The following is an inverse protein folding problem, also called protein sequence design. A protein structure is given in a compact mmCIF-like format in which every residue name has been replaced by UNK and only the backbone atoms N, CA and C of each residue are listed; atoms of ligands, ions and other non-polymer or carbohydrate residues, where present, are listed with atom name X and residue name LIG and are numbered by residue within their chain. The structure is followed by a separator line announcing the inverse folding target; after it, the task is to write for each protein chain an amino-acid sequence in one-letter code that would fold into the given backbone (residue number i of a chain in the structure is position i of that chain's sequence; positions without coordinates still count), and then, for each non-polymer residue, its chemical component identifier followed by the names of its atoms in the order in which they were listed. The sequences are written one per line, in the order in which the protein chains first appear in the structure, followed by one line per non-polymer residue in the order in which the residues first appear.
data_IF_830524881683
#
_entry.id   IF_830524881683
#
_cell.length_a   1.000
_cell.length_b   1.000
_cell.length_c   1.000
_cell.angle_alpha   90.00
_cell.angle_beta   90.00
_cell.angle_gamma   90.00
#
_symmetry.space_group_name_H-M   'P 1'
#
loop_
_entity.id
_entity.type
_entity.pdbx_description
1 polymer ?
#
# COMPACT_ATOMS: atom_id res chain seq x y z
N UNK A 1 55.57 -7.64 -18.01
CA UNK A 1 54.14 -7.39 -17.35
C UNK A 1 53.81 -8.76 -16.80
N UNK A 2 53.70 -9.26 -15.20
CA UNK A 2 53.52 -9.93 -14.07
C UNK A 2 52.01 -10.67 -14.80
N UNK A 3 52.28 -11.59 -14.50
CA UNK A 3 50.88 -12.77 -14.24
C UNK A 3 50.56 -13.02 -13.57
N UNK A 4 48.96 -12.98 -13.36
CA UNK A 4 47.88 -12.99 -12.34
C UNK A 4 46.97 -14.14 -12.57
N UNK A 5 46.88 -15.18 -13.56
CA UNK A 5 45.88 -16.06 -14.29
C UNK A 5 46.24 -17.27 -14.08
N UNK A 6 46.56 -17.95 -12.68
CA UNK A 6 46.58 -18.88 -12.49
C UNK A 6 46.40 -19.35 -10.98
N UNK A 7 44.90 -19.54 -10.53
CA UNK A 7 44.43 -20.28 -9.23
C UNK A 7 43.36 -21.18 -9.35
N UNK A 8 44.11 -22.19 -10.55
CA UNK A 8 43.23 -23.58 -10.17
C UNK A 8 43.03 -24.44 -8.87
N UNK A 9 43.63 -24.21 -7.69
CA UNK A 9 44.02 -24.86 -6.88
C UNK A 9 43.25 -24.73 -5.72
N UNK A 10 42.29 -23.57 -5.63
CA UNK A 10 41.22 -23.29 -4.70
C UNK A 10 39.99 -23.91 -4.61
N UNK A 11 39.55 -24.45 -5.80
CA UNK A 11 38.72 -25.24 -6.12
C UNK A 11 38.49 -26.39 -6.04
N UNK A 12 39.73 -26.89 -5.98
CA UNK A 12 40.81 -28.48 -6.12
C UNK A 12 40.50 -28.94 -4.51
N UNK A 13 40.64 -28.03 -3.49
CA UNK A 13 40.17 -28.43 -2.32
C UNK A 13 38.56 -28.83 -1.91
N UNK A 14 38.54 -29.70 -1.48
CA UNK A 14 36.91 -30.50 -0.87
C UNK A 14 36.53 -29.89 0.22
N UNK A 15 37.59 -29.11 0.92
CA UNK A 15 37.35 -28.45 2.19
C UNK A 15 36.47 -26.80 1.81
N UNK A 16 36.70 -26.41 0.77
CA UNK A 16 35.98 -25.36 0.06
C UNK A 16 34.65 -25.75 -0.27
N UNK A 17 34.09 -26.83 -1.19
CA UNK A 17 32.66 -27.42 -0.76
C UNK A 17 32.15 -27.94 -0.57
N UNK A 18 32.57 -27.84 0.93
CA UNK A 18 31.86 -28.34 2.27
C UNK A 18 31.52 -27.34 3.15
N UNK A 19 32.15 -26.13 2.74
CA UNK A 19 31.37 -24.58 3.31
C UNK A 19 30.19 -24.07 2.32
N UNK A 20 30.29 -24.20 1.07
CA UNK A 20 29.01 -24.12 0.48
C UNK A 20 27.62 -25.01 0.53
N UNK A 21 27.92 -26.12 1.15
CA UNK A 21 26.80 -27.04 1.75
C UNK A 21 26.11 -26.87 2.67
N UNK A 22 26.95 -26.04 3.78
CA UNK A 22 26.43 -25.32 4.95
C UNK A 22 25.54 -23.91 4.56
N UNK A 23 25.29 -22.97 3.73
CA UNK A 23 24.90 -22.04 3.14
C UNK A 23 23.74 -23.37 2.88
N UNK A 24 23.66 -23.61 1.56
CA UNK A 24 22.49 -24.43 1.10
C UNK A 24 21.26 -25.39 1.84
N UNK A 25 21.97 -25.75 2.68
CA UNK A 25 20.93 -26.39 4.58
C UNK A 25 20.07 -25.52 5.45
N UNK A 26 20.22 -24.19 5.15
CA UNK A 26 19.48 -23.46 5.71
C UNK A 26 18.10 -23.32 5.43
N UNK A 27 17.21 -24.11 6.58
CA UNK A 27 15.82 -24.41 6.06
C UNK A 27 15.49 -23.11 5.92
N UNK A 28 14.71 -22.94 4.67
CA UNK A 28 13.51 -21.72 4.08
C UNK A 28 12.63 -21.94 5.13
N UNK A 29 12.60 -21.44 5.85
CA UNK A 29 11.61 -20.56 6.78
C UNK A 29 10.79 -20.38 6.16
N UNK A 30 9.47 -21.18 6.44
CA UNK A 30 8.26 -21.14 5.69
C UNK A 30 7.51 -20.10 6.32
N UNK A 31 7.22 -18.59 5.96
CA UNK A 31 7.36 -17.18 6.24
C UNK A 31 5.74 -17.41 7.08
N UNK A 32 5.38 -16.98 7.96
CA UNK A 32 4.17 -17.12 8.17
C UNK A 32 2.89 -16.26 7.26
N UNK A 33 3.17 -15.30 6.60
CA UNK A 33 2.79 -14.85 5.03
C UNK A 33 2.86 -16.15 4.21
N UNK A 34 3.50 -16.86 3.91
CA UNK A 34 3.54 -18.21 2.93
C UNK A 34 2.10 -19.30 3.26
N UNK A 35 2.42 -19.25 4.65
CA UNK A 35 1.25 -20.43 5.04
C UNK A 35 -0.12 -19.32 4.66
N UNK A 36 -0.17 -18.41 5.12
CA UNK A 36 -1.22 -17.83 4.75
C UNK A 36 -1.16 -17.75 3.20
N UNK A 37 -0.83 -17.03 2.42
CA UNK A 37 -0.77 -17.17 0.86
C UNK A 37 -1.60 -18.78 0.36
N UNK A 38 -0.75 -19.69 0.93
CA UNK A 38 -1.28 -20.87 0.54
C UNK A 38 -2.95 -21.39 1.03
N UNK A 39 -3.21 -20.53 2.14
CA UNK A 39 -5.32 -20.88 2.54
C UNK A 39 -5.70 -19.78 2.03
N UNK A 40 -5.65 -18.82 2.26
CA UNK A 40 -5.98 -17.07 1.31
C UNK A 40 -5.35 -16.37 -0.09
N UNK A 41 -4.44 -16.96 -0.53
CA UNK A 41 -4.40 -16.60 -2.50
C UNK A 41 -4.79 -15.85 -2.93
N UNK A 42 -6.46 -16.80 -2.55
CA UNK A 42 -7.47 -16.17 -3.63
C UNK A 42 -8.55 -14.28 -3.30
N UNK A 43 -7.26 -14.08 -2.23
CA UNK A 43 -7.79 -12.61 -1.93
C UNK A 43 -6.41 -11.72 -2.84
N UNK A 44 -5.71 -12.53 -3.40
CA UNK A 44 -4.61 -11.64 -4.24
C UNK A 44 -5.48 -11.13 -5.54
N UNK A 45 -5.41 -9.02 -5.28
CA UNK A 45 -5.83 -8.69 -6.04
C UNK A 45 -5.01 -7.98 -7.03
N UNK A 46 -4.72 -8.95 -8.40
CA UNK A 46 -3.43 -8.41 -9.19
C UNK A 46 -3.87 -6.97 -9.52
N UNK A 47 -3.41 -5.89 -9.45
CA UNK A 47 -3.25 -4.43 -9.83
C UNK A 47 -3.99 -4.54 -9.27
N UNK A 48 -4.12 -4.08 -7.87
CA UNK A 48 -5.06 -3.77 -7.04
C UNK A 48 -4.88 -2.05 -7.30
N UNK A 49 -3.90 -1.67 -6.88
CA UNK A 49 -3.57 -0.02 -6.86
C UNK A 49 -4.36 0.57 -7.95
N UNK A 50 -3.89 -0.02 -9.48
CA UNK A 50 -4.26 -0.10 -10.89
C UNK A 50 -5.96 0.72 -10.74
N UNK A 51 -6.34 -0.60 -10.02
CA UNK A 51 -8.11 -0.37 -10.06
C UNK A 51 -7.93 0.89 -8.90
N UNK A 52 -7.87 0.85 -7.96
CA UNK A 52 -8.01 2.22 -7.09
C UNK A 52 -7.57 3.55 -7.89
N UNK A 53 -6.69 3.68 -8.69
CA UNK A 53 -6.00 4.76 -9.31
C UNK A 53 -6.99 5.38 -10.28
N UNK A 54 -8.00 3.96 -10.87
CA UNK A 54 -9.15 3.94 -11.92
C UNK A 54 -10.56 4.68 -11.20
N UNK A 55 -10.53 4.11 -10.06
CA UNK A 55 -11.74 4.36 -9.34
C UNK A 55 -11.27 6.02 -8.41
N UNK A 56 -10.32 6.77 -8.31
CA UNK A 56 -9.93 7.93 -8.01
C UNK A 56 -10.22 8.93 -9.36
N UNK A 57 -9.68 8.04 -10.55
CA UNK A 57 -10.56 9.30 -11.75
C UNK A 57 -11.76 9.48 -11.59
N UNK A 58 -12.21 8.69 -11.74
CA UNK A 58 -13.88 8.48 -11.62
C UNK A 58 -14.87 9.25 -10.47
N UNK A 59 -14.09 9.10 -9.10
CA UNK A 59 -14.36 9.82 -8.41
C UNK A 59 -14.20 11.46 -8.51
N UNK A 60 -12.86 11.94 -8.92
CA UNK A 60 -12.46 13.42 -9.76
C UNK A 60 -13.75 13.86 -10.45
N UNK A 61 -13.70 13.28 -11.12
CA UNK A 61 -15.12 13.47 -12.55
C UNK A 61 -16.09 13.90 -11.51
N UNK A 62 -16.50 12.98 -10.85
CA UNK A 62 -18.04 13.05 -10.15
C UNK A 62 -18.03 14.50 -9.48
N UNK A 63 -16.37 14.50 -9.00
CA UNK A 63 -16.40 15.86 -7.64
C UNK A 63 -16.70 17.31 -8.88
N UNK A 64 -16.51 17.19 -9.66
CA UNK A 64 -16.18 18.23 -10.61
C UNK A 64 -17.84 18.13 -11.09
N UNK A 65 -18.79 17.15 -11.42
CA UNK A 65 -20.03 17.71 -11.54
C UNK A 65 -20.71 17.69 -10.26
N UNK A 66 -20.57 17.18 -9.14
CA UNK A 66 -20.77 17.71 -7.78
C UNK A 66 -20.03 17.54 -6.46
N UNK A 67 -19.71 18.86 -5.93
CA UNK A 67 -18.58 19.26 -5.18
C UNK A 67 -18.68 18.32 -4.10
N UNK A 68 -20.49 18.39 -3.75
CA UNK A 68 -21.37 17.93 -2.59
C UNK A 68 -20.66 16.38 -2.28
N UNK A 69 -20.27 15.77 -3.28
CA UNK A 69 -19.99 14.39 -3.56
C UNK A 69 -19.13 13.49 -2.49
N UNK A 70 -17.96 14.72 -2.16
CA UNK A 70 -17.11 13.75 -1.46
C UNK A 70 -17.00 13.61 -0.03
N UNK A 71 -18.09 14.79 0.20
CA UNK A 71 -18.55 14.64 1.94
C UNK A 71 -19.31 13.19 2.49
N UNK A 72 -19.73 12.57 0.86
CA UNK A 72 -20.76 11.65 1.22
C UNK A 72 -19.59 10.41 1.44
N UNK A 73 -18.36 10.60 0.82
CA UNK A 73 -17.56 9.04 0.64
C UNK A 73 -16.02 9.52 1.29
N UNK A 74 -16.11 10.85 2.30
CA UNK A 74 -14.94 10.65 3.14
C UNK A 74 -15.54 9.84 4.59
N UNK A 75 -14.16 9.83 5.04
CA UNK A 75 -14.41 9.02 6.54
C UNK A 75 -14.73 9.76 7.46
N UNK A 76 -16.38 9.88 7.96
CA UNK A 76 -16.89 10.20 9.16
C UNK A 76 -17.56 9.24 9.88
N UNK A 77 -16.66 8.82 11.12
CA UNK A 77 -16.66 7.89 12.07
C UNK A 77 -18.35 8.11 12.59
N UNK A 78 -18.97 9.43 12.66
CA UNK A 78 -19.94 9.69 13.55
C UNK A 78 -21.14 8.97 12.63
N UNK A 79 -21.24 9.45 11.10
CA UNK A 79 -22.33 8.85 9.90
C UNK A 79 -21.83 7.41 9.61
N UNK A 80 -20.57 6.52 9.95
CA UNK A 80 -20.61 5.28 9.91
C UNK A 80 -21.25 4.76 10.82
N UNK A 81 -21.44 5.06 12.33
CA UNK A 81 -22.07 4.58 13.26
C UNK A 81 -23.67 4.83 13.12
N UNK A 82 -24.09 5.44 12.03
CA UNK A 82 -25.33 5.68 11.79
C UNK A 82 -25.47 4.69 10.58
N UNK A 83 -25.26 3.96 10.27
CA UNK A 83 -25.32 3.19 9.45
C UNK A 83 -24.73 3.17 7.81
N UNK A 84 -23.86 4.30 7.72
CA UNK A 84 -22.89 4.61 6.78
C UNK A 84 -21.64 4.08 6.32
N UNK A 85 -21.43 2.39 6.30
CA UNK A 85 -20.18 1.67 6.22
C UNK A 85 -19.35 1.49 4.67
N UNK A 86 -20.49 1.97 4.02
CA UNK A 86 -19.30 2.51 2.56
C UNK A 86 -18.34 3.27 2.92
N UNK A 87 -18.06 4.17 3.62
CA UNK A 87 -16.90 5.05 3.76
C UNK A 87 -16.04 4.81 4.40
N UNK A 88 -15.86 3.54 4.80
CA UNK A 88 -15.23 2.68 5.29
C UNK A 88 -14.18 2.45 4.21
N UNK A 89 -15.07 1.72 3.20
CA UNK A 89 -14.10 1.67 1.65
C UNK A 89 -14.22 3.00 1.10
N UNK A 90 -14.98 3.61 0.66
CA UNK A 90 -15.16 4.42 -0.29
C UNK A 90 -14.04 6.09 0.02
N UNK A 91 -13.28 6.17 1.10
CA UNK A 91 -12.75 7.20 1.44
C UNK A 91 -11.23 7.04 1.03
N UNK A 92 -10.75 5.82 0.09
CA UNK A 92 -9.58 5.25 -0.56
C UNK A 92 -9.47 6.03 -1.81
N UNK A 93 -10.71 6.37 -1.89
CA UNK A 93 -10.74 6.75 -3.60
C UNK A 93 -10.55 8.51 -3.71
N UNK A 94 -10.83 9.03 -2.62
CA UNK A 94 -10.78 10.17 -2.68
C UNK A 94 -9.54 10.97 -2.95
N UNK A 95 -8.60 11.66 -3.94
CA UNK A 95 -7.62 12.19 -4.20
C UNK A 95 -7.22 13.08 -3.10
N UNK A 96 -6.39 12.71 -1.98
CA UNK A 96 -6.08 13.44 -1.25
C UNK A 96 -4.75 14.82 -2.05
N UNK A 97 -4.40 14.42 -3.13
CA UNK A 97 -3.35 14.98 -2.71
C UNK A 97 -3.80 16.64 -4.18
N UNK A 98 -5.55 16.58 -4.85
CA UNK A 98 -5.03 17.67 -5.65
C UNK A 98 -5.10 19.14 -5.33
N UNK A 99 -4.62 19.39 -4.49
CA UNK A 99 -4.05 20.53 -3.91
C UNK A 99 -2.89 21.21 -3.38
N UNK A 100 -1.75 19.92 -3.50
CA UNK A 100 -0.56 19.84 -3.14
C UNK A 100 0.55 20.56 -3.73
N UNK A 101 0.36 20.97 -4.96
CA UNK A 101 0.99 21.11 -6.07
C UNK A 101 0.67 22.73 -6.42
N UNK A 102 1.39 23.86 -6.62
CA UNK A 102 1.05 25.00 -7.10
C UNK A 102 0.60 25.26 -8.90
N UNK A 103 -0.23 23.86 -8.95
CA UNK A 103 -0.52 23.23 -10.21
C UNK A 103 -1.93 22.79 -10.39
N UNK A 104 -2.64 22.80 -11.44
CA UNK A 104 -3.72 23.12 -12.10
C UNK A 104 -4.78 21.08 -10.92
N UNK A 105 -5.22 21.13 -10.66
CA UNK A 105 -6.18 20.18 -9.82
C UNK A 105 -6.80 18.84 -10.74
N UNK A 106 -6.49 19.03 -12.12
CA UNK A 106 -6.58 17.67 -13.08
C UNK A 106 -4.93 17.55 -13.13
N UNK A 107 -3.90 17.91 -13.16
CA UNK A 107 -2.61 17.64 -12.80
C UNK A 107 -1.92 16.99 -11.76
N UNK A 108 -2.45 17.50 -10.71
CA UNK A 108 -2.15 16.68 -9.40
C UNK A 108 -3.14 15.63 -9.54
N UNK A 109 -4.33 15.12 -9.38
CA UNK A 109 -5.00 13.98 -9.73
C UNK A 109 -3.73 13.15 -10.94
N UNK A 110 -3.81 13.65 -11.83
CA UNK A 110 -2.93 12.49 -13.16
C UNK A 110 -1.77 12.25 -12.65
N UNK A 111 -1.11 13.37 -12.13
CA UNK A 111 0.19 13.10 -11.38
C UNK A 111 0.19 11.94 -10.16
N UNK A 112 -0.63 11.97 -9.08
CA UNK A 112 -1.65 10.90 -8.26
C UNK A 112 -1.62 9.70 -8.78
N UNK A 113 -2.34 9.46 -9.69
CA UNK A 113 -2.56 8.20 -10.35
C UNK A 113 -1.47 7.62 -11.17
N UNK A 114 -0.53 8.31 -11.67
CA UNK A 114 0.33 8.03 -12.46
C UNK A 114 1.51 7.15 -11.37
N UNK A 115 1.66 7.60 -9.84
CA UNK A 115 2.29 7.33 -8.90
C UNK A 115 1.79 6.15 -8.40
N UNK A 116 0.97 6.15 -8.05
CA UNK A 116 -0.17 4.95 -8.09
C UNK A 116 0.21 3.35 -8.79
N UNK A 117 -0.02 4.40 -9.91
CA UNK A 117 0.11 3.09 -10.84
C UNK A 117 1.67 2.47 -11.04
N UNK A 118 3.09 3.37 -11.13
CA UNK A 118 4.25 2.86 -10.82
C UNK A 118 4.46 2.82 -9.94
N UNK A 119 4.23 2.98 -8.79
CA UNK A 119 4.42 2.21 -7.51
C UNK A 119 3.52 1.00 -7.20
N UNK A 120 2.68 1.12 -7.17
CA UNK A 120 1.99 0.03 -7.36
C UNK A 120 2.42 -1.80 -8.32
N UNK A 121 2.83 -1.05 -9.26
CA UNK A 121 3.70 -2.36 -10.20
C UNK A 121 4.87 -2.64 -9.62
N UNK A 122 5.50 -1.42 -9.30
CA UNK A 122 6.53 -1.92 -8.60
C UNK A 122 7.07 -2.85 -7.09
N UNK A 123 5.80 -2.40 -6.55
CA UNK A 123 5.72 -2.77 -5.40
C UNK A 123 5.02 -4.61 -5.28
N UNK A 124 3.88 -4.83 -6.23
CA UNK A 124 3.28 -5.61 -6.91
C UNK A 124 4.55 -6.79 -7.36
N UNK A 125 5.38 -6.54 -7.78
CA UNK A 125 6.48 -7.31 -8.93
C UNK A 125 7.53 -7.70 -7.46
N UNK A 126 7.70 -6.71 -6.47
CA UNK A 126 8.33 -6.96 -5.48
C UNK A 126 8.25 -7.77 -4.42
N UNK A 127 7.08 -7.85 -4.35
CA UNK A 127 6.83 -8.51 -3.16
C UNK A 127 5.03 -9.56 -3.69
N UNK A 128 4.27 -9.68 -4.63
CA UNK A 128 3.94 -10.07 -5.04
C UNK A 128 1.78 -9.76 -4.66
N UNK A 129 1.40 -9.75 -5.40
CA UNK A 129 -0.23 -9.03 -5.50
C UNK A 129 -0.96 -9.46 -4.29
N UNK A 130 -0.48 -10.63 -3.55
CA UNK A 130 -1.15 -10.81 -1.83
C UNK A 130 -0.96 -10.35 -1.43
N UNK A 131 0.44 -10.05 -1.05
CA UNK A 131 1.26 -9.07 0.08
C UNK A 131 0.57 -7.53 0.29
N UNK A 132 0.85 -7.21 -0.88
CA UNK A 132 0.41 -6.01 -1.58
C UNK A 132 -1.00 -5.92 -1.00
N UNK A 133 -1.92 -6.76 -1.14
CA UNK A 133 -3.40 -6.73 -0.77
C UNK A 133 -3.83 -6.73 0.56
N UNK A 134 -3.10 -7.60 1.09
CA UNK A 134 -3.22 -7.17 2.69
C UNK A 134 -2.53 -6.38 3.36
N UNK A 135 -1.28 -5.51 2.64
CA UNK A 135 -0.88 -4.66 3.70
C UNK A 135 -1.86 -3.44 3.29
N UNK A 136 -2.78 -3.23 1.99
CA UNK A 136 -3.58 -2.38 1.82
C UNK A 136 -4.81 -1.95 2.87
N UNK A 137 -4.82 -3.25 2.76
CA UNK A 137 -6.42 -3.89 3.61
C UNK A 137 -6.23 -3.49 5.12
N UNK A 138 -4.87 -3.86 5.75
CA UNK A 138 -4.53 -3.28 6.71
C UNK A 138 -4.43 -2.16 7.07
N UNK A 139 -3.89 -1.47 6.15
CA UNK A 139 -3.54 -0.12 6.24
C UNK A 139 -4.83 0.88 6.57
N UNK A 140 -5.95 0.06 5.16
CA UNK A 140 -7.43 0.57 5.44
C UNK A 140 -8.10 0.67 6.75
N UNK A 141 -7.78 -0.41 7.51
CA UNK A 141 -8.31 -0.56 9.17
C UNK A 141 -7.80 -0.14 9.91
N UNK A 142 -6.23 0.17 9.98
CA UNK A 142 -5.42 0.92 10.68
C UNK A 142 -6.12 2.73 10.77
N UNK A 143 -6.25 3.28 9.49
CA UNK A 143 -6.65 4.43 8.92
C UNK A 143 -8.29 4.39 9.95
N UNK A 144 -9.42 3.52 9.66
CA UNK A 144 -10.63 3.25 9.91
C UNK A 144 -10.17 3.08 11.77
N UNK A 145 -9.59 2.73 12.40
CA UNK A 145 -9.35 2.79 13.50
C UNK A 145 -8.65 4.21 14.21
N UNK A 146 -8.02 4.64 13.45
CA UNK A 146 -7.10 5.70 13.60
C UNK A 146 -8.66 6.97 13.90
N UNK A 147 -8.88 7.12 12.77
CA UNK A 147 -10.56 7.77 12.91
C UNK A 147 -11.60 7.43 13.99
N UNK A 148 -11.71 6.33 14.31
CA UNK A 148 -12.70 6.38 15.44
C UNK A 148 -12.17 6.36 16.35
N UNK A 149 -10.80 6.27 16.75
CA UNK A 149 -10.02 6.87 17.92
C UNK A 149 -9.97 8.33 18.12
N UNK A 150 -9.26 8.99 17.23
CA UNK A 150 -8.92 9.84 17.15
C UNK A 150 -9.91 11.18 16.59
N UNK A 151 -10.86 11.09 16.02
CA UNK A 151 -12.09 11.74 15.58
C UNK A 151 -12.11 13.08 15.05
N UNK A 152 -13.09 13.66 14.33
CA UNK A 152 -12.57 15.07 14.21
C UNK A 152 -12.66 15.91 15.81
N UNK A 153 -12.11 15.22 16.88
CA UNK A 153 -12.58 15.56 18.10
C UNK A 153 -11.23 16.31 18.18
N UNK A 154 -10.26 16.61 17.62
CA UNK A 154 -8.88 17.11 17.37
C UNK A 154 -9.04 18.60 17.49
N UNK A 155 -10.05 19.17 16.70
CA UNK A 155 -10.59 20.57 16.70
C UNK A 155 -11.25 21.13 17.66
N UNK A 156 -12.44 20.16 18.08
CA UNK A 156 -13.32 20.91 19.21
C UNK A 156 -12.74 20.45 20.57
N UNK A 157 -11.81 20.24 21.20
CA UNK A 157 -11.12 19.41 22.16
C UNK A 157 -10.28 20.14 22.93
N UNK A 158 -9.62 20.40 22.08
CA UNK A 158 -7.99 21.74 22.06
C UNK A 158 -8.78 23.13 22.68
N UNK A 159 -9.89 23.64 21.95
CA UNK A 159 -10.29 25.00 22.48
C UNK A 159 -10.70 24.77 23.56
N UNK A 160 -11.74 23.93 24.19
CA UNK A 160 -11.93 23.46 25.10
C UNK A 160 -11.22 22.94 26.66
N UNK A 161 -9.84 22.50 25.82
CA UNK A 161 -9.08 22.44 26.89
C UNK A 161 -8.09 23.63 26.96
N UNK A 162 -8.01 24.53 26.61
CA UNK A 162 -7.18 25.65 26.47
C UNK A 162 -7.75 26.38 27.17
N UNK A 163 -8.83 26.80 27.39
CA UNK A 163 -9.74 27.15 28.00
C UNK A 163 -9.62 26.92 30.38
#
# INVERSE_FOLDING_TARGET
MPGWYTQPSLLANPNYLKGSDAFASIPRIMTWLDKLERRIGFLAIPGLLRYVGFLTALVFVLEKVNPGYLRLLDLDPVAVMHGEVWRLVTYIFIPQMASMLPLPDWVNVAFYILFLWWMGNGLESAWGAFKLTIFYLLGMVGTTVAAFFFGAAFSNLMLTTSL
#
